data_IF_406263473412
#
_entry.id   IF_406263473412
#
_cell.length_a   1.000
_cell.length_b   1.000
_cell.length_c   1.000
_cell.angle_alpha   90.00
_cell.angle_beta   90.00
_cell.angle_gamma   90.00
#
_symmetry.space_group_name_H-M   'P 1'
#
loop_
_entity.id
_entity.type
_entity.pdbx_description
1 polymer ?
#
# COMPACT_ATOMS: atom_id res chain seq x y z
N UNK A 1 8.28 -0.89 22.59
CA UNK A 1 6.77 -0.56 22.25
C UNK A 1 6.99 0.85 21.90
N UNK A 2 6.89 0.59 20.39
CA UNK A 2 6.60 2.43 19.39
C UNK A 2 5.41 2.53 19.82
N UNK A 3 5.29 4.05 20.77
CA UNK A 3 4.39 5.18 20.74
C UNK A 3 3.40 4.48 19.49
N UNK A 4 2.43 5.25 19.67
CA UNK A 4 1.20 5.69 18.95
C UNK A 4 1.70 7.18 18.06
N UNK A 5 2.06 7.48 18.36
CA UNK A 5 3.06 8.90 17.95
C UNK A 5 4.19 9.21 16.96
N UNK A 6 4.82 7.70 17.53
CA UNK A 6 5.91 6.99 16.28
C UNK A 6 5.27 7.14 15.09
N UNK A 7 4.53 5.83 14.83
CA UNK A 7 3.29 5.21 13.60
C UNK A 7 2.68 6.16 13.45
N UNK A 8 1.88 6.70 13.60
CA UNK A 8 1.23 8.01 13.06
C UNK A 8 2.85 9.12 12.29
N UNK A 9 3.25 10.08 12.85
CA UNK A 9 4.44 10.52 12.21
C UNK A 9 4.93 9.72 10.95
N UNK A 10 5.88 8.63 11.12
CA UNK A 10 6.23 7.68 9.81
C UNK A 10 4.79 7.59 8.63
N UNK A 11 3.69 7.26 8.96
CA UNK A 11 2.82 7.92 8.48
C UNK A 11 2.37 8.58 7.09
N UNK A 12 2.35 9.66 8.03
CA UNK A 12 2.17 11.28 7.42
C UNK A 12 3.68 11.81 6.62
N UNK A 13 5.22 11.05 7.04
CA UNK A 13 6.11 11.00 6.37
C UNK A 13 5.68 10.53 5.07
N UNK A 14 5.39 9.30 5.37
CA UNK A 14 5.57 8.20 3.67
C UNK A 14 4.37 8.86 2.85
N UNK A 15 3.45 8.92 3.60
CA UNK A 15 1.95 9.87 2.68
C UNK A 15 2.75 10.96 1.86
N UNK A 16 3.40 12.16 2.60
CA UNK A 16 3.97 12.84 1.69
C UNK A 16 4.94 12.25 0.64
N UNK A 17 5.78 11.37 0.63
CA UNK A 17 6.52 10.74 0.00
C UNK A 17 5.75 9.96 -0.74
N UNK A 18 4.45 10.19 -1.58
CA UNK A 18 3.20 9.55 -2.53
C UNK A 18 3.92 7.47 -1.92
N UNK A 19 3.99 7.68 -0.79
CA UNK A 19 4.45 6.04 -0.68
C UNK A 19 3.30 5.72 0.19
N UNK A 20 2.52 5.46 -0.48
CA UNK A 20 1.02 5.12 -0.03
C UNK A 20 0.53 3.96 0.25
N UNK A 21 1.41 3.05 0.06
CA UNK A 21 0.67 1.51 0.35
C UNK A 21 1.46 1.28 1.74
N UNK A 22 2.60 1.66 2.03
CA UNK A 22 3.56 1.93 3.49
C UNK A 22 3.01 2.81 4.77
N UNK A 23 2.59 3.69 3.87
CA UNK A 23 2.43 5.04 4.80
C UNK A 23 0.61 4.23 5.59
N UNK A 24 -0.38 3.51 4.21
CA UNK A 24 -1.54 2.88 4.50
C UNK A 24 -1.40 1.73 6.23
N UNK A 25 -0.31 1.22 5.70
CA UNK A 25 0.14 0.32 6.56
C UNK A 25 0.61 0.67 8.52
N UNK A 26 1.23 2.10 8.11
CA UNK A 26 1.28 2.94 9.66
C UNK A 26 0.44 3.58 10.10
N UNK A 27 -0.60 4.15 8.89
CA UNK A 27 -1.60 4.84 9.99
C UNK A 27 -2.35 3.58 10.34
N UNK A 28 -2.72 2.06 9.86
CA UNK A 28 -3.79 1.39 10.62
C UNK A 28 -3.15 1.15 11.73
N UNK A 29 -1.66 0.78 12.35
CA UNK A 29 -1.14 0.81 13.01
C UNK A 29 -1.08 1.50 14.18
N UNK A 30 -0.88 2.75 13.82
CA UNK A 30 -0.91 3.68 14.64
C UNK A 30 -2.36 4.58 15.02
N UNK A 31 -3.55 3.84 14.06
CA UNK A 31 -4.81 4.36 14.74
C UNK A 31 -5.46 3.01 15.79
N UNK A 32 -4.73 2.16 15.45
CA UNK A 32 -4.84 0.92 16.55
C UNK A 32 -4.66 1.02 18.04
N UNK A 33 -3.35 1.76 17.81
CA UNK A 33 -2.32 2.42 19.09
C UNK A 33 -3.35 3.68 19.47
N UNK A 34 -4.19 4.50 18.99
CA UNK A 34 -4.85 5.58 19.47
C UNK A 34 -6.34 4.98 20.05
N UNK A 35 -6.85 3.63 19.17
CA UNK A 35 -8.02 2.73 19.93
C UNK A 35 -7.41 2.66 21.74
N UNK A 36 -6.18 2.06 21.57
CA UNK A 36 -5.91 1.06 23.05
C UNK A 36 -6.08 2.81 24.08
N UNK A 37 -5.39 3.88 23.58
CA UNK A 37 -5.18 4.76 24.81
C UNK A 37 -6.44 5.48 24.89
N UNK A 38 -7.14 5.45 23.68
CA UNK A 38 -9.07 5.95 24.02
C UNK A 38 -9.57 4.90 25.34
N UNK A 39 -10.04 3.54 24.91
CA UNK A 39 -10.14 2.79 26.17
C UNK A 39 -9.58 2.90 27.43
N UNK A 40 -8.55 3.41 27.38
CA UNK A 40 -7.29 3.05 28.77
C UNK A 40 -7.78 4.43 29.28
N UNK A 41 -8.33 5.31 28.90
CA UNK A 41 -8.57 7.11 29.17
C UNK A 41 -9.47 7.03 30.24
N UNK A 42 -9.32 7.54 31.12
CA UNK A 42 -10.16 8.28 31.88
C UNK A 42 -10.43 9.48 32.04
N UNK A 43 -10.11 9.97 31.61
CA UNK A 43 -10.19 11.75 31.43
C UNK A 43 -11.31 11.97 30.30
N UNK A 44 -12.48 12.46 30.54
CA UNK A 44 -13.01 12.79 29.47
C UNK A 44 -12.97 13.52 28.23
N UNK A 45 -12.06 14.89 28.99
CA UNK A 45 -10.95 15.60 28.11
C UNK A 45 -10.34 15.26 26.90
N UNK A 46 -9.44 14.13 27.60
CA UNK A 46 -8.26 13.40 26.81
C UNK A 46 -8.96 12.65 25.87
N UNK A 47 -10.02 12.04 26.23
CA UNK A 47 -10.55 11.24 25.46
C UNK A 47 -11.13 11.24 24.42
N UNK A 48 -11.83 12.85 24.49
CA UNK A 48 -12.60 13.70 23.35
C UNK A 48 -11.04 13.82 22.32
N UNK A 49 -10.03 14.62 22.59
CA UNK A 49 -8.88 14.92 21.93
C UNK A 49 -8.27 13.60 21.35
N UNK A 50 -8.41 12.70 21.73
CA UNK A 50 -8.01 11.43 21.45
C UNK A 50 -9.03 10.88 20.10
N UNK A 51 -10.13 11.14 20.50
CA UNK A 51 -11.25 10.97 19.79
C UNK A 51 -10.98 11.70 17.88
N UNK A 52 -10.89 12.98 18.01
CA UNK A 52 -10.86 13.77 17.17
C UNK A 52 -9.47 13.57 16.33
N UNK A 53 -8.18 13.26 16.99
CA UNK A 53 -7.18 12.77 16.09
C UNK A 53 -7.00 11.67 15.81
N UNK A 54 -8.07 10.37 16.25
CA UNK A 54 -8.67 9.32 15.65
C UNK A 54 -9.16 9.30 14.53
N UNK A 55 -9.98 10.11 14.24
CA UNK A 55 -11.17 10.68 13.04
C UNK A 55 -10.31 11.29 11.91
N UNK A 56 -9.54 12.14 11.83
CA UNK A 56 -8.73 12.56 11.35
C UNK A 56 -7.42 11.69 10.29
N UNK A 57 -7.03 11.00 11.47
CA UNK A 57 -6.30 9.82 10.48
C UNK A 57 -6.94 9.01 9.86
N UNK A 58 -8.12 8.99 10.55
CA UNK A 58 -8.99 7.33 9.75
C UNK A 58 -9.37 7.82 8.61
N UNK A 59 -10.02 9.44 8.81
CA UNK A 59 -10.05 9.90 7.11
C UNK A 59 -8.89 10.15 6.73
N UNK A 60 -8.27 10.16 6.10
CA UNK A 60 -6.88 10.51 5.54
C UNK A 60 -6.09 8.77 5.32
N UNK A 61 -6.39 7.81 5.72
CA UNK A 61 -6.07 6.22 6.03
C UNK A 61 -7.07 6.00 4.71
N UNK A 62 -8.80 6.62 4.62
CA UNK A 62 -9.73 5.36 3.63
C UNK A 62 -9.30 6.51 2.43
N UNK A 63 -8.72 7.89 2.63
CA UNK A 63 -8.37 8.38 1.18
C UNK A 63 -7.74 7.57 0.35
N UNK A 64 -6.07 7.39 1.08
CA UNK A 64 -5.27 6.37 0.81
C UNK A 64 -5.52 5.50 0.09
N UNK A 65 -6.87 4.24 0.78
CA UNK A 65 -7.33 3.49 -0.12
C UNK A 65 -8.01 3.26 -1.61
N UNK A 66 -7.93 4.75 -1.46
CA UNK A 66 -9.17 4.81 -2.94
C UNK A 66 -7.87 5.54 -3.94
N UNK A 67 -6.71 6.07 -3.68
CA UNK A 67 -5.27 6.47 -4.17
C UNK A 67 -4.98 4.88 -4.44
N UNK A 68 -4.94 4.18 -3.71
CA UNK A 68 -3.80 2.90 -3.98
C UNK A 68 -4.93 2.43 -5.01
N UNK A 69 -6.14 2.08 -4.84
CA UNK A 69 -7.05 1.16 -5.38
C UNK A 69 -7.17 2.01 -7.03
N UNK A 70 -7.40 3.20 -7.32
CA UNK A 70 -7.06 4.08 -8.15
C UNK A 70 -6.06 3.81 -9.18
N UNK A 71 -4.59 3.85 -8.66
CA UNK A 71 -3.51 3.37 -9.34
C UNK A 71 -3.35 1.50 -9.46
N UNK A 72 -3.76 1.30 -9.00
CA UNK A 72 -3.89 -0.53 -9.11
C UNK A 72 -4.64 -0.44 -10.56
N UNK A 73 -5.97 0.22 -10.66
CA UNK A 73 -6.92 0.23 -11.98
C UNK A 73 -6.02 0.85 -13.32
N UNK A 74 -5.55 1.75 -12.99
CA UNK A 74 -4.13 2.65 -13.99
C UNK A 74 -3.72 1.53 -14.46
N UNK A 75 -3.08 0.86 -13.29
CA UNK A 75 -1.73 -0.59 -13.62
C UNK A 75 -2.51 -1.62 -14.68
N UNK A 76 -4.01 -2.01 -14.04
CA UNK A 76 -4.48 -3.06 -15.13
C UNK A 76 -5.12 -2.61 -16.59
N UNK A 77 -5.38 -1.37 -16.59
CA UNK A 77 -5.96 -0.83 -17.72
C UNK A 77 -5.01 -0.35 -18.76
N UNK A 78 -3.91 -0.08 -18.01
CA UNK A 78 -2.57 -0.05 -18.96
C UNK A 78 -1.57 -1.32 -19.22
N UNK A 79 -2.39 -2.50 -18.76
CA UNK A 79 -1.93 -3.76 -18.92
C UNK A 79 -2.12 -5.08 -20.05
N UNK A 80 -1.09 -5.75 -20.75
CA UNK A 80 -1.69 -6.46 -21.75
C UNK A 80 -1.85 -8.22 -20.97
N UNK A 81 -2.95 -8.64 -21.38
CA UNK A 81 -3.15 -10.47 -20.63
C UNK A 81 -3.16 -10.95 -22.27
N UNK A 82 -1.94 -12.31 -21.67
CA UNK A 82 -1.97 -12.64 -23.26
C UNK A 82 -2.50 -14.19 -22.99
N UNK A 83 -3.44 -14.67 -23.33
CA UNK A 83 -4.35 -16.09 -23.35
C UNK A 83 -3.38 -16.91 -23.58
N UNK A 84 -2.13 -18.27 -23.30
CA UNK A 84 -1.58 -19.37 -23.97
C UNK A 84 -2.99 -20.38 -23.98
N UNK A 85 -3.13 -20.99 -24.98
CA UNK A 85 -4.03 -22.02 -24.71
C UNK A 85 -3.43 -23.60 -24.56
N UNK A 86 -3.86 -24.52 -24.15
CA UNK A 86 -3.11 -26.22 -24.52
C UNK A 86 -3.00 -26.20 -25.13
N UNK A 87 -1.52 -26.88 -25.34
CA UNK A 87 -0.67 -27.18 -26.23
C UNK A 87 -0.51 -25.95 -27.56
N UNK A 88 -0.61 -24.70 -27.46
CA UNK A 88 -0.30 -23.68 -28.06
C UNK A 88 1.90 -23.60 -27.80
N UNK A 89 2.27 -22.99 -28.90
CA UNK A 89 3.80 -23.35 -29.64
C UNK A 89 3.81 -21.65 -29.70
N UNK A 90 5.03 -20.99 -29.57
CA UNK A 90 5.15 -20.28 -29.83
C UNK A 90 5.75 -19.09 -28.97
N UNK A 91 5.47 -18.76 -27.42
CA UNK A 91 5.70 -18.32 -26.85
C UNK A 91 6.69 -18.52 -26.02
N UNK A 92 7.96 -17.96 -26.56
CA UNK A 92 8.97 -17.75 -26.16
C UNK A 92 9.16 -16.61 -25.08
N UNK A 93 10.18 -16.65 -23.92
CA UNK A 93 10.03 -15.31 -22.96
C UNK A 93 10.57 -13.83 -23.73
N UNK A 94 11.37 -14.13 -25.07
CA UNK A 94 11.57 -12.71 -26.08
C UNK A 94 10.30 -12.01 -26.54
N UNK A 95 9.54 -13.20 -27.34
CA UNK A 95 8.14 -12.92 -27.60
C UNK A 95 6.88 -12.21 -26.26
N UNK A 96 7.32 -12.75 -25.29
CA UNK A 96 6.36 -12.40 -24.09
C UNK A 96 7.00 -11.03 -23.76
N UNK A 97 8.12 -11.15 -23.23
CA UNK A 97 8.73 -9.72 -22.23
C UNK A 97 9.31 -8.77 -23.19
N UNK A 98 9.30 -8.83 -24.83
CA UNK A 98 9.56 -7.89 -25.63
C UNK A 98 9.18 -6.35 -25.37
N UNK A 99 7.72 -6.43 -25.59
CA UNK A 99 7.13 -5.01 -24.86
C UNK A 99 7.48 -4.24 -23.88
N UNK A 100 7.52 -5.60 -22.90
CA UNK A 100 8.35 -4.45 -21.42
C UNK A 100 9.78 -3.89 -21.58
N UNK A 101 10.44 -3.79 -22.55
CA UNK A 101 11.69 -4.09 -22.42
C UNK A 101 12.13 -2.55 -23.80
N UNK A 102 11.13 -1.83 -23.69
CA UNK A 102 10.89 -0.71 -24.72
C UNK A 102 11.63 0.53 -23.93
N UNK A 103 11.95 0.30 -22.30
CA UNK A 103 12.65 1.10 -21.65
C UNK A 103 13.32 0.64 -20.80
N UNK A 104 14.68 1.59 -20.62
CA UNK A 104 15.84 1.09 -19.62
C UNK A 104 15.58 0.66 -18.55
N UNK A 105 16.25 -1.16 -17.79
CA UNK A 105 15.60 -1.02 -16.84
C UNK A 105 16.49 -1.59 -16.18
N UNK A 106 17.17 -1.17 -14.22
CA UNK A 106 18.28 -1.27 -13.81
C UNK A 106 18.46 -2.65 -13.24
N UNK A 107 17.18 -3.74 -13.13
CA UNK A 107 17.42 -4.53 -12.25
C UNK A 107 15.68 -4.89 -12.65
N UNK A 108 16.11 -6.51 -12.63
CA UNK A 108 14.88 -7.56 -12.67
C UNK A 108 15.02 -8.30 -11.46
N UNK A 109 13.42 -8.61 -10.75
CA UNK A 109 13.12 -9.17 -9.84
C UNK A 109 12.24 -10.44 -10.19
N UNK A 110 12.46 -11.61 -10.22
CA UNK A 110 11.62 -12.89 -10.46
C UNK A 110 11.63 -14.02 -9.49
N UNK A 111 10.01 -13.65 -8.99
CA UNK A 111 9.56 -14.41 -8.14
C UNK A 111 8.80 -15.95 -8.51
N UNK A 112 9.54 -16.91 -8.82
CA UNK A 112 9.02 -18.36 -9.24
C UNK A 112 8.84 -19.41 -8.01
N UNK A 113 8.08 -19.72 -7.86
CA UNK A 113 8.20 -20.85 -7.30
C UNK A 113 8.87 -22.11 -7.56
N UNK A 114 9.12 -22.53 -8.83
CA UNK A 114 9.62 -23.53 -9.48
C UNK A 114 10.94 -23.19 -9.74
N UNK A 115 11.84 -22.52 -9.45
CA UNK A 115 13.04 -22.53 -9.90
C UNK A 115 13.88 -22.83 -9.45
N UNK A 116 13.35 -24.21 -8.11
CA UNK A 116 14.28 -24.86 -7.11
C UNK A 116 15.48 -25.99 -8.02
#
# INVERSE_FOLDING_TARGET
MKDANSNLKTAVFLDREKNYEDALGFYITGLNDLLIQIKKSTSSVLTELLRAKFKTYAQRAEEIKEEIKKAEGEKILNSTVIKIQENEKGWDYEKIFNVCFDTPFESVVVEDPYTS
#
